data_IF_764193710792
#
_entry.id   IF_764193710792
#
_cell.length_a   1.000
_cell.length_b   1.000
_cell.length_c   1.000
_cell.angle_alpha   90.00
_cell.angle_beta   90.00
_cell.angle_gamma   90.00
#
_symmetry.space_group_name_H-M   'P 1'
#
loop_
_entity.id
_entity.type
_entity.pdbx_description
1 polymer ?
#
# COMPACT_ATOMS: atom_id res chain seq x y z
N UNK A 1 14.31 -2.95 -13.08
CA UNK A 1 13.00 -4.57 -13.31
C UNK A 1 13.51 -6.28 -12.66
N UNK A 2 14.94 -6.33 -13.17
CA UNK A 2 15.85 -7.60 -12.62
C UNK A 2 16.07 -7.84 -11.13
N UNK A 3 15.81 -8.16 -10.10
CA UNK A 3 15.88 -8.35 -8.36
C UNK A 3 15.82 -9.39 -8.25
N UNK A 4 16.30 -10.20 -6.99
CA UNK A 4 16.22 -11.28 -6.91
C UNK A 4 15.17 -11.28 -5.58
N UNK A 5 14.59 -11.98 -5.16
CA UNK A 5 13.82 -12.42 -4.09
C UNK A 5 14.25 -12.05 -2.57
N UNK A 6 15.42 -11.64 -2.45
CA UNK A 6 16.27 -11.26 -1.48
C UNK A 6 16.40 -9.46 -1.19
N UNK A 7 16.38 -9.07 -2.80
CA UNK A 7 16.25 -7.66 -3.04
C UNK A 7 14.84 -7.14 -2.60
N UNK A 8 14.22 -7.86 -3.23
CA UNK A 8 12.92 -8.19 -3.18
C UNK A 8 12.43 -7.34 -1.27
N UNK A 9 12.53 -8.55 -0.42
CA UNK A 9 12.31 -8.03 0.98
C UNK A 9 13.26 -7.08 1.41
N UNK A 10 14.14 -7.42 1.33
CA UNK A 10 15.12 -6.08 1.72
C UNK A 10 14.55 -4.78 1.01
N UNK A 11 14.15 -4.28 0.07
CA UNK A 11 13.09 -3.33 -0.38
C UNK A 11 11.97 -3.00 0.50
N UNK A 12 11.07 -3.85 0.63
CA UNK A 12 9.89 -3.96 1.56
C UNK A 12 10.43 -3.61 2.75
N UNK A 13 11.33 -4.38 3.55
CA UNK A 13 11.92 -4.06 5.12
C UNK A 13 12.39 -2.49 4.87
N UNK A 14 13.09 -1.88 3.75
CA UNK A 14 13.57 -0.69 4.07
C UNK A 14 12.36 0.03 3.77
N UNK A 15 11.23 -0.06 3.23
CA UNK A 15 9.67 0.74 3.43
C UNK A 15 8.92 1.07 4.52
N UNK A 16 9.08 -0.54 5.20
CA UNK A 16 8.88 -0.87 6.57
C UNK A 16 9.16 0.01 7.47
N UNK A 17 10.50 0.77 7.51
CA UNK A 17 11.47 1.61 8.34
C UNK A 17 10.57 2.99 8.55
N UNK A 18 9.39 3.24 7.62
CA UNK A 18 8.48 3.91 7.81
C UNK A 18 7.63 4.62 8.94
N UNK A 19 7.08 3.19 9.72
CA UNK A 19 6.55 2.75 10.81
C UNK A 19 7.73 3.83 12.10
N UNK A 20 8.88 3.38 12.16
CA UNK A 20 9.91 3.33 12.78
C UNK A 20 9.85 5.17 12.86
N UNK A 21 9.87 5.64 11.81
CA UNK A 21 10.15 6.85 11.58
C UNK A 21 9.29 7.89 12.54
N UNK A 22 7.79 7.58 11.83
CA UNK A 22 7.14 7.97 12.53
C UNK A 22 6.30 8.48 13.58
N UNK A 23 6.43 6.92 14.29
CA UNK A 23 6.72 6.72 15.95
C UNK A 23 7.48 7.52 16.63
N UNK A 24 9.00 7.25 16.00
CA UNK A 24 9.93 8.24 17.30
C UNK A 24 10.23 9.97 16.37
N UNK A 25 9.13 10.66 15.49
CA UNK A 25 9.39 11.28 15.22
C UNK A 25 7.90 11.81 16.09
N UNK A 26 6.57 11.05 15.73
CA UNK A 26 5.17 11.25 16.75
C UNK A 26 5.83 11.78 18.22
N UNK A 27 6.82 10.77 18.69
CA UNK A 27 6.91 10.94 20.26
C UNK A 27 7.66 12.25 20.47
N UNK A 28 8.61 12.74 19.77
CA UNK A 28 9.12 14.05 19.58
C UNK A 28 8.07 14.96 20.16
N UNK A 29 7.00 15.39 18.97
CA UNK A 29 6.28 15.98 18.77
C UNK A 29 5.09 15.76 20.06
N UNK A 30 4.95 14.68 20.37
CA UNK A 30 4.03 14.70 21.53
C UNK A 30 4.34 15.22 22.78
N UNK A 31 5.75 15.15 22.74
CA UNK A 31 6.58 16.12 24.26
C UNK A 31 5.77 17.59 24.18
N UNK A 32 5.69 18.01 23.50
CA UNK A 32 5.89 19.85 22.84
C UNK A 32 4.33 20.32 22.14
N UNK A 33 3.61 19.24 21.81
CA UNK A 33 1.96 19.49 21.39
C UNK A 33 1.36 17.79 21.71
N UNK A 34 1.20 17.74 22.97
CA UNK A 34 0.32 16.51 23.14
C UNK A 34 -1.20 16.31 22.91
N UNK A 35 -1.70 17.75 21.99
CA UNK A 35 -2.94 17.74 21.67
C UNK A 35 -3.55 17.38 20.22
N UNK A 36 -2.09 16.96 19.53
CA UNK A 36 -1.40 16.76 18.53
C UNK A 36 -2.15 18.23 17.01
N UNK A 37 -1.70 19.10 17.61
CA UNK A 37 -2.46 20.61 16.41
C UNK A 37 -1.94 20.83 15.56
N UNK A 38 0.09 20.19 15.56
CA UNK A 38 0.77 20.68 14.74
C UNK A 38 0.64 18.72 13.89
N UNK A 39 0.81 18.64 12.47
CA UNK A 39 1.11 17.58 11.47
C UNK A 39 2.09 17.59 10.99
N UNK A 40 2.40 16.33 11.13
CA UNK A 40 3.33 15.59 10.78
C UNK A 40 3.27 15.22 9.04
N UNK A 41 3.96 16.34 8.31
CA UNK A 41 4.15 15.70 6.83
C UNK A 41 5.03 15.35 6.41
N UNK A 42 4.84 14.18 5.50
CA UNK A 42 5.99 13.66 4.61
C UNK A 42 6.31 13.70 3.52
N UNK A 43 6.64 14.53 2.48
CA UNK A 43 6.65 15.50 1.99
C UNK A 43 7.24 14.64 0.51
N UNK A 44 8.24 13.67 1.46
CA UNK A 44 8.90 12.84 0.01
C UNK A 44 9.03 11.28 0.44
N UNK A 45 8.54 10.55 -0.40
CA UNK A 45 8.25 8.78 0.53
C UNK A 45 8.48 8.17 -1.59
N UNK A 46 8.88 6.89 -1.24
CA UNK A 46 8.93 5.85 -2.32
C UNK A 46 10.14 5.35 -2.35
N UNK A 47 10.60 4.23 -3.58
CA UNK A 47 11.71 3.38 -3.98
C UNK A 47 12.56 3.95 -4.78
N UNK A 48 13.80 4.40 -4.60
CA UNK A 48 14.98 5.48 -5.12
C UNK A 48 15.77 3.64 -5.49
N UNK A 49 15.48 3.59 -6.89
CA UNK A 49 16.05 2.44 -7.95
C UNK A 49 17.18 3.18 -8.45
N UNK A 50 18.09 2.33 -9.23
CA UNK A 50 18.86 2.54 -10.18
C UNK A 50 17.94 2.99 -11.35
N UNK A 51 18.13 4.64 -12.40
CA UNK A 51 17.69 4.43 -13.77
C UNK A 51 17.59 3.33 -14.05
N UNK A 52 16.73 3.16 -15.52
CA UNK A 52 16.93 2.21 -16.36
C UNK A 52 17.51 2.57 -17.20
N UNK A 53 18.27 1.27 -18.16
CA UNK A 53 19.13 1.45 -18.92
C UNK A 53 18.89 2.74 -20.35
N UNK A 54 20.19 2.83 -20.69
CA UNK A 54 19.87 3.62 -21.93
C UNK A 54 18.98 4.99 -21.66
N UNK A 55 18.31 5.63 -20.65
CA UNK A 55 18.08 6.81 -19.89
C UNK A 55 19.00 7.93 -19.33
N UNK A 56 18.49 9.31 -19.57
CA UNK A 56 19.76 10.53 -18.73
C UNK A 56 19.17 9.98 -17.40
N UNK A 57 20.55 9.92 -16.57
CA UNK A 57 20.38 9.38 -15.34
C UNK A 57 20.18 10.60 -14.22
N UNK A 58 19.77 11.93 -15.24
CA UNK A 58 20.14 13.14 -14.19
C UNK A 58 18.26 13.63 -14.35
N UNK A 59 17.59 12.32 -15.22
CA UNK A 59 16.05 12.38 -15.11
C UNK A 59 15.51 11.35 -13.88
N UNK A 60 16.19 10.57 -13.57
CA UNK A 60 15.97 9.47 -12.88
C UNK A 60 14.78 8.68 -12.86
N UNK A 61 14.87 8.43 -14.14
CA UNK A 61 13.50 7.14 -14.30
C UNK A 61 13.76 6.15 -14.49
N UNK A 62 12.72 5.55 -13.81
CA UNK A 62 13.02 4.13 -13.07
C UNK A 62 11.15 3.43 -13.53
N UNK A 63 11.41 2.07 -13.88
CA UNK A 63 10.35 1.14 -14.09
C UNK A 63 9.89 1.02 -12.42
N UNK A 64 8.58 0.59 -12.75
CA UNK A 64 8.12 0.50 -11.26
C UNK A 64 7.32 -0.46 -11.17
N UNK A 65 7.08 -1.46 -10.72
CA UNK A 65 7.03 -3.35 -10.78
C UNK A 65 5.64 -3.54 -9.47
N UNK A 66 5.03 -5.02 -8.97
CA UNK A 66 4.94 -4.87 -8.17
C UNK A 66 5.36 -5.23 -6.60
N UNK A 67 6.62 -5.17 -6.82
CA UNK A 67 7.45 -4.82 -5.62
C UNK A 67 7.08 -3.49 -4.93
N UNK A 68 7.07 -2.24 -6.14
CA UNK A 68 6.51 -1.09 -5.76
C UNK A 68 5.32 -0.34 -5.38
N UNK A 69 4.82 -1.62 -6.30
CA UNK A 69 3.08 -1.20 -5.70
C UNK A 69 3.05 -1.72 -4.16
N UNK A 70 3.65 -3.12 -3.62
CA UNK A 70 3.43 -3.28 -1.97
C UNK A 70 4.39 -2.41 -1.20
N UNK A 71 5.10 -1.81 -1.77
CA UNK A 71 5.81 -0.74 -0.75
C UNK A 71 4.96 0.27 -0.52
N UNK A 72 4.08 0.62 -1.72
CA UNK A 72 3.46 1.21 -1.69
C UNK A 72 2.05 1.56 -0.79
N UNK A 73 1.45 0.31 -1.41
CA UNK A 73 0.24 -0.13 -0.25
C UNK A 73 0.31 -0.13 0.78
N UNK A 74 1.79 -0.93 1.45
CA UNK A 74 2.05 -1.22 2.91
C UNK A 74 2.59 0.30 3.40
N UNK A 75 3.16 1.21 2.76
CA UNK A 75 3.33 2.71 3.67
C UNK A 75 2.17 3.40 3.34
N UNK A 76 0.73 3.32 2.82
CA UNK A 76 0.01 4.14 2.74
C UNK A 76 -1.24 3.37 3.50
N UNK A 77 -0.62 2.15 4.01
CA UNK A 77 -1.51 1.68 5.33
C UNK A 77 -1.19 2.21 6.45
N UNK A 78 0.26 1.97 6.77
CA UNK A 78 1.24 2.91 8.15
C UNK A 78 0.52 4.16 7.75
N UNK A 79 0.46 4.98 6.92
CA UNK A 79 0.00 6.64 6.91
C UNK A 79 -1.16 6.72 7.27
N UNK A 80 -2.55 5.76 6.83
CA UNK A 80 -3.64 5.76 7.51
C UNK A 80 -3.65 5.66 9.09
N UNK A 81 -3.27 4.35 9.84
CA UNK A 81 -2.74 4.23 10.98
C UNK A 81 -2.20 5.29 11.75
N UNK A 82 -1.33 6.04 11.60
CA UNK A 82 -1.29 7.41 11.97
C UNK A 82 -1.63 8.73 11.59
N UNK A 83 -2.63 8.45 11.01
CA UNK A 83 -3.69 9.83 10.73
C UNK A 83 -4.10 10.82 11.83
N UNK A 84 -3.99 10.01 13.31
CA UNK A 84 -3.67 11.37 14.31
C UNK A 84 -2.69 12.51 14.03
N UNK A 85 -1.67 11.77 13.01
CA UNK A 85 -0.07 12.92 13.34
C UNK A 85 0.47 13.12 12.31
N UNK A 86 -0.06 12.26 11.17
CA UNK A 86 0.17 11.97 9.94
C UNK A 86 -0.73 12.95 9.05
N UNK A 87 -0.77 14.13 8.05
CA UNK A 87 -1.81 15.24 7.58
C UNK A 87 -1.78 14.82 5.91
N UNK A 88 -0.59 14.78 5.69
CA UNK A 88 0.11 14.89 4.87
C UNK A 88 1.33 13.48 3.99
N UNK A 89 1.30 13.21 2.96
CA UNK A 89 1.87 12.37 2.35
C UNK A 89 2.32 12.29 1.21
N UNK A 90 3.45 12.99 0.56
CA UNK A 90 3.47 13.08 -0.74
C UNK A 90 4.55 11.82 -1.49
N UNK A 91 3.99 11.20 -2.70
CA UNK A 91 4.83 10.28 -3.08
C UNK A 91 5.90 10.97 -4.13
N UNK A 92 7.19 10.70 -3.96
CA UNK A 92 7.93 10.94 -5.04
C UNK A 92 8.40 9.66 -6.20
N UNK A 93 8.10 10.19 -7.21
CA UNK A 93 7.16 11.18 -7.84
C UNK A 93 5.70 11.12 -9.00
N UNK A 94 5.15 11.98 -9.26
CA UNK A 94 3.84 11.98 -9.84
C UNK A 94 4.12 10.65 -11.11
N UNK A 95 4.87 11.75 -12.64
CA UNK A 95 4.97 10.71 -13.66
C UNK A 95 6.72 11.22 -13.68
N UNK A 96 7.27 9.71 -14.71
CA UNK A 96 8.14 9.80 -15.62
C UNK A 96 9.51 10.00 -14.34
N UNK A 97 9.38 10.08 -13.10
CA UNK A 97 10.75 9.78 -12.18
C UNK A 97 10.76 8.76 -11.71
N UNK A 98 11.13 8.78 -10.26
CA UNK A 98 11.26 7.99 -8.93
C UNK A 98 9.69 7.57 -8.67
N UNK A 99 9.43 6.17 -8.41
CA UNK A 99 8.26 5.65 -7.97
C UNK A 99 6.84 6.22 -8.65
N UNK A 100 7.16 5.96 -9.91
CA UNK A 100 6.23 7.11 -10.68
C UNK A 100 4.74 6.38 -10.78
N UNK A 101 3.78 7.41 -10.60
CA UNK A 101 2.65 6.64 -10.71
C UNK A 101 2.04 6.55 -11.78
N UNK A 102 2.32 7.28 -12.83
CA UNK A 102 1.79 7.41 -14.66
C UNK A 102 3.59 7.53 -15.52
N UNK A 103 3.47 6.82 -16.19
CA UNK A 103 4.41 7.28 -17.32
C UNK A 103 4.10 7.45 -19.02
N UNK A 104 4.51 8.80 -19.10
CA UNK A 104 4.05 9.40 -20.16
C UNK A 104 5.46 9.11 -21.60
N UNK A 105 5.13 9.16 -22.87
CA UNK A 105 6.23 9.42 -24.29
C UNK A 105 5.48 9.56 -25.03
N UNK A 106 5.60 10.68 -25.64
CA UNK A 106 4.67 11.51 -26.41
C UNK A 106 3.27 11.66 -26.21
N UNK A 107 2.24 11.03 -26.82
CA UNK A 107 1.14 11.28 -26.50
C UNK A 107 0.75 9.60 -26.24
N UNK A 108 1.44 9.01 -25.89
CA UNK A 108 1.29 7.93 -24.70
C UNK A 108 0.88 7.80 -23.11
N UNK A 109 0.45 7.30 -23.31
CA UNK A 109 0.12 7.56 -21.08
C UNK A 109 0.26 6.16 -20.73
N UNK A 110 0.67 5.57 -19.63
CA UNK A 110 0.36 4.65 -19.18
C UNK A 110 -0.12 4.14 -17.19
N UNK A 111 -0.85 3.39 -16.95
CA UNK A 111 -0.53 3.48 -15.42
C UNK A 111 0.67 2.57 -14.90
N UNK A 112 1.10 2.59 -14.04
CA UNK A 112 2.08 1.79 -13.00
C UNK A 112 1.04 0.88 -12.08
N UNK A 113 1.48 0.12 -11.81
CA UNK A 113 1.36 -1.28 -10.36
C UNK A 113 0.77 -0.09 -9.63
N UNK A 114 1.80 1.36 -9.47
CA UNK A 114 1.40 1.72 -7.91
C UNK A 114 0.50 3.13 -8.00
N UNK A 115 0.18 3.38 -9.65
CA UNK A 115 -1.35 3.81 -9.91
C UNK A 115 -2.59 3.32 -9.21
N UNK A 116 -2.62 2.07 -9.51
CA UNK A 116 -3.66 1.06 -8.64
C UNK A 116 -3.61 0.59 -7.25
N UNK A 117 -2.79 1.07 -6.46
CA UNK A 117 -2.80 1.16 -5.37
C UNK A 117 -2.96 2.32 -4.70
N UNK A 118 -2.76 3.46 -4.93
CA UNK A 118 -3.78 4.88 -4.74
C UNK A 118 -5.16 4.90 -5.18
N UNK A 119 -5.18 4.25 -6.56
CA UNK A 119 -6.68 4.42 -7.00
C UNK A 119 -7.52 3.45 -6.02
N UNK A 120 -6.95 1.94 -5.95
CA UNK A 120 -7.64 1.86 -4.40
C UNK A 120 -8.13 1.94 -3.06
N UNK A 121 -7.16 2.74 -2.80
CA UNK A 121 -6.76 3.40 -1.62
C UNK A 121 -7.32 4.83 -1.23
N UNK A 122 -7.96 5.20 -2.80
CA UNK A 122 -8.45 6.80 -2.70
C UNK A 122 -9.61 6.86 -1.58
N UNK A 123 -10.62 5.57 -1.41
CA UNK A 123 -11.28 5.66 -0.44
C UNK A 123 -11.19 6.21 1.40
N UNK A 124 -10.26 6.03 1.33
CA UNK A 124 -9.60 6.73 2.69
C UNK A 124 -9.59 7.88 2.93
N UNK A 125 -9.60 9.14 1.81
CA UNK A 125 -9.63 10.00 1.99
C UNK A 125 -10.54 11.03 2.74
N UNK A 126 -10.13 11.21 3.66
CA UNK A 126 -11.46 12.32 4.27
C UNK A 126 -12.07 11.36 4.98
N UNK A 127 -12.27 10.14 5.06
CA UNK A 127 -12.63 9.26 5.98
C UNK A 127 -12.37 9.50 7.42
N UNK A 128 -13.07 8.56 8.63
CA UNK A 128 -12.20 8.12 9.70
C UNK A 128 -11.42 7.38 9.68
N UNK A 129 -10.53 6.52 10.63
CA UNK A 129 -9.64 6.04 10.72
C UNK A 129 -10.59 4.87 12.02
N UNK A 130 -10.50 3.81 11.74
CA UNK A 130 -11.84 2.89 12.73
C UNK A 130 -10.51 2.19 13.42
N UNK A 131 -9.91 1.56 14.36
CA UNK A 131 -9.37 1.07 15.24
C UNK A 131 -9.04 -0.51 14.84
N UNK A 132 -8.14 -1.25 14.28
CA UNK A 132 -8.15 -2.28 13.88
C UNK A 132 -7.13 -3.26 14.15
N UNK A 133 -6.65 -4.33 13.83
CA UNK A 133 -5.94 -5.11 14.35
C UNK A 133 -6.12 -6.23 13.71
N UNK A 134 -4.26 -7.02 13.01
CA UNK A 134 -4.19 -8.09 12.74
C UNK A 134 -3.99 -9.14 13.82
N UNK A 135 -5.19 -10.61 14.15
CA UNK A 135 -4.52 -11.54 15.18
C UNK A 135 -4.10 -12.65 13.79
N UNK A 136 -2.82 -13.39 14.66
CA UNK A 136 -2.16 -14.47 13.89
C UNK A 136 -1.16 -13.97 12.72
N UNK A 137 -0.85 -12.66 12.50
CA UNK A 137 0.13 -12.66 11.61
C UNK A 137 1.23 -13.25 11.73
N UNK A 138 1.37 -13.75 10.33
CA UNK A 138 2.92 -13.80 10.45
C UNK A 138 3.83 -13.29 9.93
N UNK A 139 5.10 -13.25 9.75
CA UNK A 139 6.05 -12.36 8.98
C UNK A 139 6.73 -12.94 7.75
N UNK A 140 7.29 -12.59 6.95
CA UNK A 140 8.10 -12.67 5.30
C UNK A 140 9.53 -12.26 5.50
N UNK A 141 9.86 -12.86 4.58
CA UNK A 141 11.43 -12.51 4.83
C UNK A 141 11.90 -13.23 5.64
N UNK A 142 13.66 -12.96 5.53
CA UNK A 142 14.53 -13.60 6.56
C UNK A 142 15.38 -12.92 7.23
N UNK A 143 16.02 -12.87 7.92
CA UNK A 143 16.67 -12.48 9.01
C UNK A 143 16.38 -11.00 9.26
N UNK A 144 17.25 -9.77 9.12
CA UNK A 144 17.17 -8.80 9.07
C UNK A 144 16.49 -7.80 8.09
N UNK A 145 15.69 -8.50 7.11
CA UNK A 145 14.67 -8.08 6.24
C UNK A 145 13.60 -8.88 6.61
N UNK A 146 13.17 -9.69 7.72
CA UNK A 146 12.17 -9.92 8.07
C UNK A 146 11.04 -8.39 8.14
N UNK A 147 9.62 -8.90 8.10
CA UNK A 147 8.76 -8.42 8.33
C UNK A 147 7.28 -8.62 8.04
N UNK A 148 6.11 -7.86 8.90
CA UNK A 148 5.04 -8.57 8.87
C UNK A 148 4.34 -8.92 7.31
N UNK A 149 3.73 -9.69 7.51
CA UNK A 149 3.71 -10.53 6.01
C UNK A 149 2.20 -9.89 5.27
N UNK A 150 1.38 -8.90 6.38
CA UNK A 150 0.02 -8.70 6.26
C UNK A 150 0.36 -7.04 6.08
N UNK A 151 -0.77 -6.36 5.88
CA UNK A 151 -0.80 -5.04 6.58
C UNK A 151 -1.81 -4.60 6.00
N UNK A 152 -2.94 -3.53 6.91
CA UNK A 152 -4.05 -3.41 7.27
C UNK A 152 -4.17 -2.05 7.22
N UNK A 153 -5.45 -1.21 7.02
CA UNK A 153 -5.88 -0.28 7.43
C UNK A 153 -7.44 -0.20 7.32
N UNK A 154 -8.44 0.46 8.15
CA UNK A 154 -9.48 0.63 8.16
C UNK A 154 -10.48 1.94 8.44
N UNK A 155 -11.10 2.02 7.53
CA UNK A 155 -11.48 3.52 7.59
C UNK A 155 -13.38 3.63 7.78
N UNK A 156 -13.90 4.64 7.73
CA UNK A 156 -15.51 5.12 7.75
C UNK A 156 -15.60 5.97 7.46
N UNK A 157 -16.16 6.21 6.14
CA UNK A 157 -16.68 7.63 5.12
C UNK A 157 -17.74 7.77 6.49
N UNK A 158 -18.44 9.51 5.84
CA UNK A 158 -19.26 10.14 6.40
C UNK A 158 -20.73 9.73 6.12
N UNK A 159 -20.89 8.27 5.04
CA UNK A 159 -22.17 7.70 4.47
C UNK A 159 -22.24 6.54 5.20
N UNK A 160 -21.07 5.84 6.02
CA UNK A 160 -20.99 5.04 6.70
C UNK A 160 -20.33 3.63 6.30
N UNK A 161 -19.95 3.81 4.64
CA UNK A 161 -18.69 2.81 4.21
C UNK A 161 -17.69 2.61 4.91
N UNK A 162 -17.26 1.45 5.41
CA UNK A 162 -16.32 1.21 5.82
C UNK A 162 -15.48 0.59 4.71
N UNK A 163 -14.47 0.93 4.39
CA UNK A 163 -13.53 0.74 3.27
C UNK A 163 -12.27 -0.21 4.36
N UNK A 164 -11.85 -1.26 4.04
CA UNK A 164 -10.47 -2.46 4.44
C UNK A 164 -9.50 -2.40 3.31
N UNK A 165 -8.51 -2.19 3.49
CA UNK A 165 -7.25 -2.46 2.51
C UNK A 165 -6.42 -3.08 3.15
N UNK A 166 -5.78 -3.79 2.16
CA UNK A 166 -5.05 -5.10 2.50
C UNK A 166 -4.15 -5.56 1.75
N UNK A 167 -2.64 -5.52 2.13
CA UNK A 167 -1.20 -5.73 1.34
C UNK A 167 -0.77 -6.82 2.14
N UNK A 168 -0.62 -7.89 1.40
CA UNK A 168 0.24 -8.99 1.16
C UNK A 168 1.33 -9.02 0.71
N UNK A 169 2.14 -9.33 1.69
CA UNK A 169 3.89 -8.87 1.32
C UNK A 169 4.55 -10.64 0.97
N UNK A 170 3.65 -11.65 0.78
CA UNK A 170 4.44 -12.85 0.89
C UNK A 170 4.52 -13.23 -0.63
N UNK A 171 5.43 -13.80 -1.14
CA UNK A 171 5.95 -14.18 -2.53
C UNK A 171 5.29 -15.58 -2.67
N UNK A 172 5.20 -16.29 -1.61
CA UNK A 172 5.31 -18.11 -1.54
C UNK A 172 3.28 -17.95 -1.50
N UNK A 173 2.63 -17.54 -0.60
CA UNK A 173 1.20 -17.80 -0.33
C UNK A 173 0.32 -16.43 0.02
N UNK A 174 -0.81 -17.42 -0.32
CA UNK A 174 -2.00 -16.44 -0.63
C UNK A 174 -2.19 -16.30 1.21
N UNK A 175 -3.40 -15.81 1.77
CA UNK A 175 -3.86 -16.06 2.79
C UNK A 175 -4.86 -15.45 3.01
N UNK A 176 -6.00 -16.77 3.79
CA UNK A 176 -7.37 -16.42 4.21
C UNK A 176 -7.44 -15.31 5.16
N UNK A 177 -8.27 -14.16 5.17
CA UNK A 177 -8.50 -13.19 5.94
C UNK A 177 -9.87 -12.82 6.30
N UNK A 178 -10.30 -13.01 7.43
CA UNK A 178 -11.97 -13.06 8.19
C UNK A 178 -11.60 -11.66 9.06
N UNK A 179 -12.50 -10.98 8.03
CA UNK A 179 -12.57 -9.80 8.31
C UNK A 179 -13.93 -9.48 9.57
N UNK A 180 -13.56 -8.87 11.06
CA UNK A 180 -14.73 -8.83 11.86
C UNK A 180 -14.67 -7.68 12.09
N UNK A 181 -16.17 -7.42 12.69
CA UNK A 181 -17.00 -5.65 12.72
C UNK A 181 -16.90 -6.45 14.04
N UNK A 182 -17.05 -5.63 15.05
CA UNK A 182 -17.24 -5.61 16.18
C UNK A 182 -18.28 -4.89 17.04
N UNK A 183 -19.57 -3.98 15.58
CA UNK A 183 -20.33 -3.21 16.51
C UNK A 183 -21.45 -4.25 16.57
N UNK A 184 -22.08 -4.58 17.58
CA UNK A 184 -23.44 -5.27 17.83
C UNK A 184 -24.39 -5.27 16.51
N UNK A 185 -25.13 -5.75 16.38
CA UNK A 185 -26.92 -5.72 15.81
C UNK A 185 -26.13 -5.35 14.11
N UNK A 186 -25.47 -5.07 13.64
CA UNK A 186 -25.40 -4.01 11.98
C UNK A 186 -25.03 -5.49 11.56
N UNK A 187 -25.95 -5.33 9.91
CA UNK A 187 -25.32 -6.15 8.97
C UNK A 187 -24.29 -5.47 7.60
N UNK A 188 -23.53 -6.20 7.35
CA UNK A 188 -22.90 -5.49 6.48
C UNK A 188 -22.64 -6.60 5.44
N UNK A 189 -22.39 -5.64 4.03
CA UNK A 189 -22.64 -6.27 3.15
C UNK A 189 -21.00 -5.62 2.26
N UNK A 190 -20.13 -6.48 1.42
CA UNK A 190 -19.56 -6.22 0.07
C UNK A 190 -20.49 -5.14 -0.90
N UNK A 191 -20.06 -4.03 -0.91
CA UNK A 191 -20.16 -3.35 -2.08
C UNK A 191 -19.41 -3.12 -3.23
N UNK A 192 -18.28 -3.03 -2.80
CA UNK A 192 -17.16 -3.27 -4.18
C UNK A 192 -16.02 -3.90 -3.68
N UNK A 193 -15.11 -5.07 -4.24
CA UNK A 193 -14.02 -5.30 -3.87
C UNK A 193 -12.66 -5.62 -4.75
N UNK A 194 -11.79 -4.97 -5.10
CA UNK A 194 -10.86 -4.74 -5.44
C UNK A 194 -9.76 -5.55 -5.06
N UNK A 195 -8.50 -5.68 -6.45
CA UNK A 195 -7.40 -6.52 -6.40
C UNK A 195 -6.40 -5.76 -7.53
N UNK A 196 -5.06 -6.18 -7.01
CA UNK A 196 -4.05 -5.96 -8.03
C UNK A 196 -3.04 -7.12 -7.34
N UNK A 197 -2.98 -8.23 -8.38
CA UNK A 197 -1.65 -9.44 -8.46
C UNK A 197 -0.51 -9.60 -9.62
N UNK A 198 0.22 -10.26 -8.71
CA UNK A 198 1.57 -10.31 -10.34
C UNK A 198 2.38 -10.96 -9.65
N UNK A 199 3.78 -11.17 -10.58
CA UNK A 199 5.06 -11.44 -10.05
C UNK A 199 5.77 -10.47 -9.65
N UNK A 200 6.55 -10.74 -8.68
CA UNK A 200 7.31 -9.29 -7.79
C UNK A 200 7.87 -8.61 -9.05
N UNK A 201 8.45 -8.53 -10.09
CA UNK A 201 8.35 -8.06 -11.35
C UNK A 201 7.83 -7.36 -12.16
N UNK A 202 6.31 -8.01 -12.02
CA UNK A 202 5.34 -7.70 -12.87
C UNK A 202 5.14 -6.07 -13.32
N UNK A 203 5.21 -5.36 -14.71
CA UNK A 203 5.23 -3.91 -14.44
C UNK A 203 4.46 -4.01 -15.77
N UNK A 204 3.86 -2.78 -16.44
CA UNK A 204 3.46 -2.12 -17.31
C UNK A 204 4.16 -1.39 -17.77
N UNK A 205 4.37 -1.53 -19.51
CA UNK A 205 4.99 -1.16 -20.39
C UNK A 205 4.11 -0.67 -21.69
N UNK A 206 4.85 0.53 -22.15
CA UNK A 206 4.04 1.31 -23.80
C UNK A 206 3.62 0.32 -24.41
N UNK A 207 3.90 -0.81 -24.26
CA UNK A 207 3.70 -2.35 -25.55
C UNK A 207 2.78 -3.25 -24.73
N UNK A 208 2.86 -3.31 -23.28
CA UNK A 208 1.88 -3.73 -22.93
C UNK A 208 1.66 -3.24 -21.44
N UNK A 209 0.29 -2.30 -21.33
CA UNK A 209 -0.18 -1.71 -20.50
C UNK A 209 -0.87 -1.75 -19.62
N UNK A 210 -1.23 -3.01 -19.06
CA UNK A 210 -2.03 -3.95 -18.92
C UNK A 210 -1.60 -5.61 -18.05
N UNK A 211 -0.35 -5.29 -17.61
CA UNK A 211 0.40 -6.38 -17.42
C UNK A 211 -0.10 -6.91 -16.27
N UNK A 212 -0.05 -5.59 -15.17
CA UNK A 212 -0.54 -5.52 -13.77
C UNK A 212 -1.99 -4.37 -13.87
N UNK A 213 -3.35 -4.97 -13.92
CA UNK A 213 -4.31 -3.93 -13.59
C UNK A 213 -5.19 -4.40 -12.66
N UNK A 214 -6.48 -3.78 -12.02
CA UNK A 214 -7.17 -3.33 -11.25
C UNK A 214 -8.33 -4.59 -11.64
N UNK A 215 -7.94 -5.47 -10.88
CA UNK A 215 -9.72 -6.70 -11.13
C UNK A 215 -11.04 -6.97 -10.01
N UNK A 216 -12.57 -7.01 -10.42
CA UNK A 216 -12.70 -7.07 -9.14
C UNK A 216 -12.61 -8.64 -8.55
N UNK A 217 -12.31 -8.32 -7.07
CA UNK A 217 -12.22 -9.12 -6.10
C UNK A 217 -13.74 -10.13 -5.56
N UNK A 218 -14.05 -11.53 -6.30
CA UNK A 218 -14.90 -11.92 -6.39
C UNK A 218 -14.60 -13.60 -5.29
N UNK A 219 -13.42 -13.38 -4.47
CA UNK A 219 -13.42 -14.76 -3.32
C UNK A 219 -13.85 -14.29 -2.15
N UNK A 220 -15.11 -13.43 -1.84
CA UNK A 220 -15.51 -13.74 -0.58
C UNK A 220 -16.75 -14.23 -0.51
N UNK A 221 -17.15 -14.09 0.99
CA UNK A 221 -17.98 -14.61 1.82
C UNK A 221 -18.80 -13.44 2.83
N UNK A 222 -19.76 -13.02 2.58
CA UNK A 222 -20.35 -12.57 3.85
C UNK A 222 -20.70 -13.28 5.03
N UNK A 223 -20.27 -12.95 6.51
CA UNK A 223 -20.70 -13.86 7.38
C UNK A 223 -21.76 -13.00 8.25
N UNK A 224 -22.35 -13.27 9.23
CA UNK A 224 -23.15 -12.65 10.52
C UNK A 224 -22.52 -11.34 11.49
N UNK A 225 -20.83 -11.56 11.01
CA UNK A 225 -19.49 -10.72 11.87
C UNK A 225 -19.05 -9.80 10.91
N UNK A 226 -19.14 -10.10 9.95
CA UNK A 226 -18.42 -9.37 8.49
C UNK A 226 -18.04 -10.11 7.12
N UNK A 227 -16.68 -9.96 6.91
CA UNK A 227 -16.10 -10.92 5.76
C UNK A 227 -15.41 -11.94 5.78
N UNK A 228 -15.35 -13.18 5.04
CA UNK A 228 -14.79 -13.87 4.69
C UNK A 228 -13.79 -13.42 3.37
N UNK A 229 -12.47 -13.34 3.22
CA UNK A 229 -11.76 -13.43 2.22
C UNK A 229 -10.84 -14.43 2.07
N UNK A 230 -11.18 -14.98 0.88
CA UNK A 230 -10.05 -16.43 0.68
C UNK A 230 -8.97 -16.19 -0.66
N UNK A 231 -7.92 -16.02 -0.24
CA UNK A 231 -6.90 -16.53 -1.44
C UNK A 231 -6.49 -14.69 -2.18
N UNK A 232 -6.55 -13.85 -0.70
CA UNK A 232 -5.24 -12.99 -0.98
C UNK A 232 -4.22 -12.89 -1.19
N UNK A 233 -3.63 -13.15 -2.57
CA UNK A 233 -2.29 -13.11 -3.43
C UNK A 233 -1.63 -11.66 -3.13
N UNK A 234 -0.67 -11.78 -3.39
CA UNK A 234 0.11 -10.45 -4.36
C UNK A 234 0.05 -9.69 -5.31
#
# INVERSE_FOLDING_TARGET
TDFTEDIFYQTLKRGYFMEELINRHGAIMDEYDPDKNIGLIVDEWGIWSDVEPGTNPGFLYQQNTMRDALVAGMTLNIFNKHSDRVKMACIAQLINVLQSVMLTDGEKMIKTPTYYVFHMMRHHQGAALLDSSLVGGATVGTGKNELPKVFESVSEDKDGVITVTLTNNSLESSEDVDIILTNEGDKYSVSEARYIEGAMDAHNTFEAPEVVDEKDFTAYENTQTGVKLSLIHI
#
